data_IF_977644669395
#
_entry.id   IF_977644669395
#
_cell.length_a   1.000
_cell.length_b   1.000
_cell.length_c   1.000
_cell.angle_alpha   90.00
_cell.angle_beta   90.00
_cell.angle_gamma   90.00
#
_symmetry.space_group_name_H-M   'P 1'
#
loop_
_entity.id
_entity.type
_entity.pdbx_description
1 polymer ?
#
# COMPACT_ATOMS: atom_id res chain seq x y z
N UNK A 1 15.45 18.84 -9.92
CA UNK A 1 16.41 18.16 -8.98
C UNK A 1 15.15 18.13 -8.41
N UNK A 2 15.40 16.44 -7.21
CA UNK A 2 14.40 16.00 -6.39
C UNK A 2 15.15 16.40 -5.04
N UNK A 3 14.67 16.64 -4.13
CA UNK A 3 15.47 16.64 -2.69
C UNK A 3 14.58 15.09 -1.50
N UNK A 4 13.59 14.41 -1.98
CA UNK A 4 12.21 13.41 -1.21
C UNK A 4 11.57 12.42 -1.97
N UNK A 5 12.11 11.54 -1.93
CA UNK A 5 10.69 10.29 -2.71
C UNK A 5 9.79 9.95 -1.86
N UNK A 6 8.44 9.97 -2.37
CA UNK A 6 7.38 8.88 -1.32
C UNK A 6 6.51 8.32 -2.84
N UNK A 7 6.94 6.59 -2.64
CA UNK A 7 6.60 5.97 -3.56
C UNK A 7 5.25 5.28 -3.47
N UNK A 8 4.24 5.42 -4.05
CA UNK A 8 2.92 4.51 -4.10
C UNK A 8 2.99 3.75 -5.28
N UNK A 9 3.01 2.59 -4.82
CA UNK A 9 3.53 1.29 -5.67
C UNK A 9 2.90 0.04 -4.94
N UNK A 10 2.19 -1.14 -5.94
CA UNK A 10 1.23 -2.65 -5.32
C UNK A 10 0.03 -2.09 -5.43
N UNK A 11 -0.68 -1.18 -5.82
CA UNK A 11 -1.70 -1.17 -6.14
C UNK A 11 -2.18 -1.73 -7.55
N UNK A 12 -1.63 -2.22 -8.51
CA UNK A 12 -1.77 -2.61 -9.95
C UNK A 12 -1.24 -4.23 -9.72
N UNK A 13 -0.36 -4.11 -8.36
CA UNK A 13 -0.38 -5.78 -8.42
C UNK A 13 -0.92 -6.17 -7.79
N UNK A 14 -1.51 -5.99 -6.83
CA UNK A 14 -3.23 -6.34 -6.22
C UNK A 14 -4.14 -6.08 -7.46
N UNK A 15 -4.38 -5.79 -8.23
CA UNK A 15 -5.17 -5.37 -9.26
C UNK A 15 -4.83 -6.65 -10.60
N UNK A 16 -3.80 -7.02 -10.20
CA UNK A 16 -3.96 -8.34 -11.61
C UNK A 16 -4.06 -9.52 -11.02
N UNK A 17 -4.16 -9.55 -9.54
CA UNK A 17 -4.73 -10.45 -8.60
C UNK A 17 -6.40 -10.67 -8.44
N UNK A 18 -6.93 -9.67 -9.16
CA UNK A 18 -8.56 -9.49 -8.73
C UNK A 18 -9.80 -10.04 -9.11
N UNK A 19 -9.10 -11.68 -10.18
CA UNK A 19 -9.78 -12.68 -10.84
C UNK A 19 -9.72 -13.67 -9.13
N UNK A 20 -9.34 -13.32 -8.35
CA UNK A 20 -9.67 -14.17 -7.41
C UNK A 20 -10.37 -14.36 -6.38
N UNK A 21 -11.09 -12.80 -6.46
CA UNK A 21 -12.33 -12.55 -5.51
C UNK A 21 -13.20 -13.51 -5.84
N UNK A 22 -13.16 -14.10 -7.04
CA UNK A 22 -14.78 -15.29 -7.85
C UNK A 22 -13.82 -16.40 -8.01
N UNK A 23 -12.88 -16.88 -7.36
CA UNK A 23 -12.49 -17.93 -7.97
C UNK A 23 -12.87 -19.06 -7.32
N UNK A 24 -13.67 -20.14 -7.61
CA UNK A 24 -13.92 -21.46 -6.54
C UNK A 24 -12.53 -22.31 -6.01
N UNK A 25 -12.56 -22.31 -4.60
CA UNK A 25 -11.74 -23.22 -3.84
C UNK A 25 -12.09 -24.58 -3.57
N UNK A 26 -11.59 -25.27 -3.49
CA UNK A 26 -11.97 -26.91 -2.88
C UNK A 26 -11.43 -26.89 -1.49
N UNK A 27 -10.63 -26.02 -0.94
CA UNK A 27 -10.92 -25.85 0.51
C UNK A 27 -9.24 -24.27 1.00
N UNK A 28 -10.00 -24.17 2.28
CA UNK A 28 -9.13 -23.40 2.67
C UNK A 28 -7.74 -23.31 2.59
N UNK A 29 -7.33 -24.44 3.06
CA UNK A 29 -5.67 -24.88 2.43
C UNK A 29 -5.28 -24.40 1.23
N UNK A 30 -5.92 -24.61 0.16
CA UNK A 30 -5.25 -23.99 -1.21
C UNK A 30 -5.53 -22.32 -1.76
N UNK A 31 -6.93 -22.02 -0.91
CA UNK A 31 -7.02 -20.33 -0.60
C UNK A 31 -5.78 -19.56 -0.26
N UNK A 32 -5.09 -20.40 1.02
CA UNK A 32 -4.15 -19.84 1.74
C UNK A 32 -2.10 -19.89 1.31
N UNK A 33 -2.71 -21.24 0.28
CA UNK A 33 -0.98 -21.42 -0.01
C UNK A 33 -0.82 -20.48 -1.80
N UNK A 34 -2.59 -20.49 -2.06
CA UNK A 34 -2.34 -19.51 -3.30
C UNK A 34 -1.70 -17.53 -3.19
N UNK A 35 -2.33 -17.76 -1.50
CA UNK A 35 -2.10 -16.18 -1.26
C UNK A 35 -0.46 -16.01 -1.08
N UNK A 36 -0.32 -17.42 -0.16
CA UNK A 36 1.05 -17.56 0.13
C UNK A 36 1.72 -17.25 -1.29
N UNK A 37 1.67 -18.24 -2.13
CA UNK A 37 2.92 -17.59 -3.80
C UNK A 37 2.27 -16.10 -3.94
N UNK A 38 1.56 -15.49 -3.72
CA UNK A 38 1.05 -14.09 -4.28
C UNK A 38 2.04 -13.43 -3.91
N UNK A 39 2.05 -13.63 -2.14
CA UNK A 39 2.93 -12.82 -1.07
C UNK A 39 4.07 -12.79 -1.83
N UNK A 40 4.63 -14.06 -1.86
CA UNK A 40 6.01 -14.44 -1.78
C UNK A 40 6.75 -14.03 -3.45
N UNK A 41 6.01 -13.77 -4.37
CA UNK A 41 6.39 -13.08 -5.71
C UNK A 41 6.05 -11.74 -5.69
N UNK A 42 5.06 -10.77 -5.03
CA UNK A 42 4.93 -9.44 -4.58
C UNK A 42 6.22 -8.72 -3.79
N UNK A 43 6.32 -9.83 -2.87
CA UNK A 43 7.27 -9.23 -1.68
C UNK A 43 8.88 -9.48 -2.66
N UNK A 44 9.35 -10.57 -3.12
CA UNK A 44 10.24 -10.25 -4.27
C UNK A 44 10.68 -8.76 -5.19
N UNK A 45 9.24 -8.76 -5.71
CA UNK A 45 9.12 -7.47 -6.75
C UNK A 45 9.17 -6.15 -5.96
N UNK A 46 8.33 -6.24 -5.01
CA UNK A 46 8.52 -5.15 -3.98
C UNK A 46 9.77 -4.85 -3.29
N UNK A 47 10.58 -5.86 -2.68
CA UNK A 47 11.67 -5.72 -2.57
C UNK A 47 12.80 -5.11 -3.16
N UNK A 48 13.13 -5.51 -4.35
CA UNK A 48 13.74 -5.10 -5.85
C UNK A 48 13.63 -3.32 -6.07
N UNK A 49 12.26 -3.10 -6.03
CA UNK A 49 11.68 -2.01 -6.29
C UNK A 49 12.51 -1.30 -5.41
N UNK A 50 12.12 -1.55 -3.77
CA UNK A 50 12.61 -0.48 -3.04
C UNK A 50 14.00 -0.44 -2.92
N UNK A 51 14.84 -1.37 -2.59
CA UNK A 51 15.76 -0.97 -2.78
C UNK A 51 16.62 -0.65 -3.96
N UNK A 52 16.21 0.02 -5.35
CA UNK A 52 16.45 0.53 -6.40
C UNK A 52 15.90 1.48 -6.18
N UNK A 53 14.65 2.44 -5.30
CA UNK A 53 14.82 3.65 -4.85
C UNK A 53 15.48 4.13 -3.80
N UNK A 54 15.59 3.33 -2.65
CA UNK A 54 16.77 3.61 -2.02
C UNK A 54 18.22 3.93 -2.57
N UNK A 55 18.62 3.25 -3.53
CA UNK A 55 20.28 3.36 -3.97
C UNK A 55 20.35 5.01 -4.55
N UNK A 56 18.69 5.59 -4.98
CA UNK A 56 19.22 6.94 -5.23
C UNK A 56 19.87 7.84 -3.79
N UNK A 57 19.91 7.31 -2.71
CA UNK A 57 20.14 7.81 -1.33
C UNK A 57 19.50 9.65 -1.16
N UNK A 58 18.48 9.32 -1.48
CA UNK A 58 17.35 10.50 -1.10
C UNK A 58 16.40 10.00 -0.17
N UNK A 59 16.24 11.44 1.11
CA UNK A 59 15.16 10.78 2.11
C UNK A 59 13.93 10.30 1.41
N UNK A 60 13.49 8.83 2.07
CA UNK A 60 12.13 8.18 1.17
C UNK A 60 11.65 7.54 2.32
N UNK A 61 9.89 7.72 1.89
CA UNK A 61 9.04 7.61 2.20
C UNK A 61 7.77 6.36 1.20
N UNK A 62 6.97 5.41 1.88
CA UNK A 62 6.09 4.40 1.39
C UNK A 62 5.04 4.74 1.46
N UNK A 63 3.83 4.15 0.52
CA UNK A 63 2.41 3.97 1.32
C UNK A 63 2.01 3.06 0.77
N UNK A 64 0.86 2.62 1.98
CA UNK A 64 0.22 1.66 1.86
C UNK A 64 -0.66 1.50 1.14
N UNK A 65 -1.53 0.37 0.61
CA UNK A 65 -2.89 0.23 -0.47
C UNK A 65 -3.91 0.85 0.51
N UNK A 66 -4.49 1.66 -0.20
CA UNK A 66 -6.18 1.36 0.84
C UNK A 66 -6.97 0.85 0.08
N UNK A 67 -8.24 0.66 0.81
CA UNK A 67 -9.09 -0.34 0.84
C UNK A 67 -10.40 0.04 -0.44
N UNK A 68 -10.53 -0.83 -1.36
CA UNK A 68 -11.44 -0.55 -2.73
C UNK A 68 -12.91 0.27 -1.75
N UNK A 69 -13.63 0.97 -2.92
CA UNK A 69 -15.18 1.24 -2.92
C UNK A 69 -15.78 0.54 -3.50
N UNK A 70 -16.06 -0.57 -3.72
CA UNK A 70 -16.99 -1.40 -4.57
C UNK A 70 -17.83 -1.51 -3.68
N UNK A 71 -19.60 -1.51 -4.51
CA UNK A 71 -20.77 -1.48 -3.92
C UNK A 71 -20.70 -2.51 -2.98
N UNK A 72 -20.79 -4.24 -3.54
CA UNK A 72 -21.14 -5.14 -2.70
C UNK A 72 -20.20 -4.87 -1.87
N UNK A 73 -20.95 -5.15 -0.42
CA UNK A 73 -19.96 -5.50 0.71
C UNK A 73 -19.30 -6.87 0.96
N UNK A 74 -20.03 -7.72 0.34
CA UNK A 74 -18.85 -9.11 0.44
C UNK A 74 -17.58 -9.02 -0.88
N UNK A 75 -17.99 -8.34 -2.09
CA UNK A 75 -16.51 -7.93 -2.75
C UNK A 75 -15.74 -7.28 -2.08
N UNK A 76 -16.65 -6.04 -1.59
CA UNK A 76 -15.19 -5.23 -0.63
C UNK A 76 -14.31 -5.84 0.34
N UNK A 77 -15.24 -6.64 1.17
CA UNK A 77 -14.37 -7.59 2.36
C UNK A 77 -13.85 -8.10 1.77
N UNK A 78 -13.90 -9.38 0.65
CA UNK A 78 -12.87 -10.29 -0.03
C UNK A 78 -11.72 -9.57 -0.46
N UNK A 79 -11.68 -7.71 -1.22
CA UNK A 79 -10.84 -7.83 -1.82
C UNK A 79 -9.89 -6.80 -0.76
N UNK A 80 -10.41 -6.26 0.34
CA UNK A 80 -9.86 -5.66 1.60
C UNK A 80 -8.90 -6.72 2.39
N UNK A 81 -9.42 -8.11 2.18
CA UNK A 81 -8.67 -8.99 2.84
C UNK A 81 -7.47 -9.33 2.21
N UNK A 82 -7.61 -9.33 0.70
CA UNK A 82 -6.86 -9.75 -0.18
C UNK A 82 -5.31 -8.69 -0.34
N UNK A 83 -6.02 -7.20 0.06
CA UNK A 83 -5.08 -6.33 0.06
C UNK A 83 -4.04 -6.66 1.14
N UNK A 84 -4.80 -7.13 2.15
CA UNK A 84 -3.97 -7.00 3.97
C UNK A 84 -2.36 -8.09 3.58
N UNK A 85 -2.32 -9.08 2.51
CA UNK A 85 -1.22 -9.58 2.04
C UNK A 85 -0.24 -8.83 1.12
N UNK A 86 -0.80 -7.74 0.50
CA UNK A 86 0.02 -6.82 -0.16
C UNK A 86 0.53 -5.70 0.90
N UNK A 87 0.06 -5.52 1.83
CA UNK A 87 0.30 -4.26 2.94
C UNK A 87 0.92 -4.84 4.36
N UNK A 88 0.66 -5.86 3.86
CA UNK A 88 1.70 -6.95 5.20
C UNK A 88 3.48 -6.85 4.73
N UNK A 89 3.28 -6.95 3.32
CA UNK A 89 4.57 -6.74 2.87
C UNK A 89 5.33 -5.53 2.59
N UNK A 90 4.25 -4.85 2.28
CA UNK A 90 5.04 -3.33 2.37
C UNK A 90 5.47 -2.90 3.51
N UNK A 91 4.64 -2.62 4.35
CA UNK A 91 5.18 -2.53 5.76
C UNK A 91 5.95 -3.29 6.15
N UNK A 92 6.67 -4.40 5.96
CA UNK A 92 7.42 -5.43 6.58
C UNK A 92 8.69 -4.58 5.95
N UNK A 93 8.74 -4.29 4.53
CA UNK A 93 9.99 -3.98 3.89
C UNK A 93 10.06 -3.01 3.64
N UNK A 94 9.29 -1.94 4.29
CA UNK A 94 9.64 -0.76 4.89
C UNK A 94 9.87 -0.62 6.35
N UNK A 95 9.46 -1.18 7.38
CA UNK A 95 10.48 -1.67 8.52
C UNK A 95 11.53 -2.22 8.96
N UNK A 96 11.88 -3.22 7.65
CA UNK A 96 13.41 -3.75 7.61
C UNK A 96 14.42 -2.83 7.02
N UNK A 97 14.07 -1.72 6.12
CA UNK A 97 15.14 -0.86 5.76
C UNK A 97 15.21 0.91 6.39
N UNK A 98 13.50 1.17 7.83
CA UNK A 98 13.96 2.14 8.46
C UNK A 98 12.97 3.40 7.95
N UNK A 99 12.08 2.73 6.51
CA UNK A 99 11.72 4.15 6.02
C UNK A 99 10.34 4.77 6.34
N UNK A 100 9.57 5.76 6.75
CA UNK A 100 8.74 6.20 7.41
C UNK A 100 7.18 5.37 6.22
N UNK A 101 6.25 4.92 6.22
CA UNK A 101 4.97 4.24 5.68
C UNK A 101 3.76 5.51 6.26
N UNK A 102 3.27 5.85 5.03
CA UNK A 102 1.66 6.75 4.91
C UNK A 102 1.09 5.72 4.99
N UNK A 103 0.46 5.23 5.67
CA UNK A 103 -1.02 4.57 5.79
C UNK A 103 -2.01 4.88 5.07
N UNK A 104 -2.23 4.62 4.18
CA UNK A 104 -3.23 5.02 3.51
C UNK A 104 -4.87 4.34 3.75
N UNK A 105 -4.60 3.09 4.25
CA UNK A 105 -5.59 2.67 4.97
C UNK A 105 -6.31 3.45 6.00
N UNK A 106 -5.89 4.43 6.71
CA UNK A 106 -6.44 5.08 7.55
C UNK A 106 -6.95 7.01 6.98
N UNK A 107 -6.19 6.85 6.19
CA UNK A 107 -6.58 8.47 5.01
C UNK A 107 -7.88 8.21 4.42
N UNK A 108 -8.41 7.02 3.63
CA UNK A 108 -9.47 6.67 2.84
C UNK A 108 -10.47 6.37 4.05
N UNK A 109 -11.23 7.28 4.39
CA UNK A 109 -12.14 7.06 5.28
C UNK A 109 -13.66 7.23 4.93
N UNK A 110 -13.57 7.98 3.91
CA UNK A 110 -15.37 8.46 3.32
C UNK A 110 -14.97 7.95 2.28
N UNK A 111 -16.65 7.73 1.87
CA UNK A 111 -16.63 7.28 -0.01
C UNK A 111 -16.38 8.22 -0.73
N UNK A 112 -16.75 9.41 -0.20
CA UNK A 112 -16.30 11.01 -1.02
C UNK A 112 -14.81 10.80 -1.38
N UNK A 113 -13.61 10.38 -1.00
CA UNK A 113 -12.23 9.96 -1.04
C UNK A 113 -12.01 9.42 -2.12
N UNK A 114 -13.08 8.85 -3.31
CA UNK A 114 -12.90 7.84 -4.20
C UNK A 114 -13.41 9.05 -5.42
N UNK A 115 -12.90 8.53 -6.76
CA UNK A 115 -13.88 9.09 -7.92
C UNK A 115 -14.45 7.75 -8.28
N UNK A 116 -14.23 6.68 -8.13
CA UNK A 116 -14.51 5.15 -8.76
C UNK A 116 -14.68 4.31 -7.84
N UNK A 117 -14.22 3.19 -8.15
CA UNK A 117 -13.95 1.92 -6.92
C UNK A 117 -13.02 2.00 -6.62
N UNK A 118 -11.79 2.58 -6.83
CA UNK A 118 -10.68 2.00 -6.85
C UNK A 118 -9.50 3.77 -7.03
N UNK A 119 -10.06 4.41 -7.66
CA UNK A 119 -9.50 5.66 -7.80
C UNK A 119 -9.57 6.89 -6.94
N UNK A 120 -8.31 7.34 -6.43
CA UNK A 120 -9.16 8.23 -5.62
C UNK A 120 -9.60 9.87 -5.93
N UNK A 121 -10.62 10.65 -5.41
CA UNK A 121 -10.85 12.00 -5.52
C UNK A 121 -9.99 13.20 -5.45
N UNK A 122 -10.74 13.75 -6.38
CA UNK A 122 -10.17 15.21 -5.29
C UNK A 122 -9.82 15.77 -4.32
N UNK A 123 -10.59 15.19 -3.27
CA UNK A 123 -10.86 15.33 -1.99
C UNK A 123 -9.69 14.06 -1.19
N UNK A 124 -9.61 12.95 -1.91
CA UNK A 124 -8.64 12.29 -1.67
C UNK A 124 -7.75 11.92 -1.48
N UNK A 125 -7.10 12.70 -2.73
CA UNK A 125 -5.80 13.51 -3.48
C UNK A 125 -5.26 14.18 -2.42
N UNK A 126 -6.32 15.36 -1.74
CA UNK A 126 -5.95 16.36 -1.04
C UNK A 126 -5.85 16.01 0.60
N UNK A 127 -6.26 15.16 0.78
CA UNK A 127 -5.86 14.31 2.06
C UNK A 127 -4.61 13.39 2.17
N UNK A 128 -3.73 12.70 1.27
CA UNK A 128 -2.74 12.26 0.51
C UNK A 128 -1.97 13.45 0.49
N UNK A 129 -2.04 14.14 -0.04
CA UNK A 129 -1.05 15.27 -0.20
C UNK A 129 -1.17 16.46 0.68
N UNK A 130 -1.63 16.11 1.86
CA UNK A 130 -1.81 16.92 3.17
C UNK A 130 -0.33 15.89 4.53
N UNK A 131 -0.67 14.98 4.39
CA UNK A 131 0.03 13.59 5.10
C UNK A 131 1.48 13.57 4.42
N UNK A 132 1.95 13.77 2.96
CA UNK A 132 2.98 13.93 2.13
C UNK A 132 3.49 15.26 3.13
N UNK A 133 2.79 16.05 3.33
CA UNK A 133 3.29 17.45 3.80
C UNK A 133 3.88 17.68 5.00
N UNK A 134 3.15 16.51 5.79
CA UNK A 134 3.33 16.85 7.23
C UNK A 134 4.72 15.96 7.58
N UNK A 135 4.46 14.74 6.59
CA UNK A 135 5.79 13.89 6.42
C UNK A 135 6.72 14.44 6.52
N UNK A 136 6.83 15.21 5.39
CA UNK A 136 7.95 15.72 4.89
C UNK A 136 8.44 16.73 5.79
N UNK A 137 7.92 17.60 6.54
CA UNK A 137 8.25 18.80 7.49
C UNK A 137 8.57 18.24 8.64
N UNK A 138 8.21 16.86 9.46
CA UNK A 138 8.36 16.37 10.77
C UNK A 138 8.81 15.61 10.75
N UNK A 139 9.03 14.37 10.06
CA UNK A 139 9.92 13.23 9.99
C UNK A 139 11.20 13.67 10.24
N UNK A 140 12.49 13.24 10.96
CA UNK A 140 13.69 13.32 10.72
C UNK A 140 14.24 12.17 9.84
N UNK A 141 14.59 12.01 8.97
CA UNK A 141 14.71 11.47 8.10
C UNK A 141 16.55 10.72 8.05
N UNK A 142 17.62 11.38 9.09
CA UNK A 142 18.52 11.15 9.65
C UNK A 142 18.41 10.12 10.21
N UNK A 143 17.57 9.47 11.52
CA UNK A 143 17.42 8.58 11.90
C UNK A 143 16.32 7.25 10.63
N UNK A 144 17.07 5.95 11.33
CA UNK A 144 16.77 4.66 10.33
C UNK A 144 15.56 4.15 11.07
N UNK A 145 14.46 5.41 11.31
CA UNK A 145 13.23 4.71 12.35
C UNK A 145 12.09 4.24 11.35
N UNK A 146 11.33 3.63 11.43
CA UNK A 146 10.35 3.56 10.30
C UNK A 146 9.11 4.21 11.78
N UNK A 147 8.27 5.24 11.37
CA UNK A 147 6.90 5.76 12.02
C UNK A 147 5.69 5.60 10.87
N UNK A 148 4.54 5.62 11.11
CA UNK A 148 3.51 5.63 10.47
C UNK A 148 3.01 7.10 10.37
N UNK A 149 2.26 7.27 9.20
CA UNK A 149 1.39 8.59 9.46
C UNK A 149 0.69 8.42 8.48
N UNK A 150 -0.80 9.53 9.06
CA UNK A 150 -2.12 8.76 8.74
C UNK A 150 -3.47 9.83 9.03
N UNK A 151 -2.73 10.80 9.14
CA UNK A 151 -3.59 12.30 8.36
C UNK A 151 -3.23 13.35 9.38
#
# INVERSE_FOLDING_TARGET
>A
DATHLVVSVGGNDALQNKSLIEEKAQSVAEVLDKLGKIRAAFQAHYRAMLDGVLARKLPTAVCSIYGPRYINPDTRNVASTGLSVFNDTITREAFARGVPLIDLRLIFNDDADYANDVEPSAKGGAKIARVITTLLTTHDFTQKRSEIYVG
#
